data_IF_907163225846
#
_entry.id   IF_907163225846
#
_cell.length_a   1.000
_cell.length_b   1.000
_cell.length_c   1.000
_cell.angle_alpha   90.00
_cell.angle_beta   90.00
_cell.angle_gamma   90.00
#
_symmetry.space_group_name_H-M   'P 1'
#
loop_
_entity.id
_entity.type
_entity.pdbx_description
1 polymer ?
#
# COMPACT_ATOMS: atom_id res chain seq x y z
N UNK A 1 26.74 -1.60 4.23
CA UNK A 1 25.41 -1.94 5.14
C UNK A 1 25.37 -0.61 6.22
N UNK A 2 24.33 0.13 6.58
CA UNK A 2 24.36 0.60 7.42
C UNK A 2 23.66 -0.16 8.82
N UNK A 3 23.13 -1.52 8.94
CA UNK A 3 22.88 -2.03 9.77
C UNK A 3 23.88 -2.39 10.72
N UNK A 4 23.64 -1.88 12.62
CA UNK A 4 24.42 -2.25 13.61
C UNK A 4 24.04 -3.77 14.13
N UNK A 5 25.23 -3.83 14.14
CA UNK A 5 25.65 -5.40 15.05
C UNK A 5 25.30 -5.15 16.04
N UNK A 6 24.06 -5.16 17.17
CA UNK A 6 24.57 -4.56 18.39
C UNK A 6 24.04 -5.77 19.50
N UNK A 7 24.25 -5.17 20.64
CA UNK A 7 24.20 -6.68 21.71
C UNK A 7 23.78 -6.19 22.83
N UNK A 8 23.04 -6.78 23.57
CA UNK A 8 22.56 -6.90 24.71
C UNK A 8 23.36 -7.35 25.99
N UNK A 9 23.82 -6.72 26.67
CA UNK A 9 22.90 -5.81 27.60
C UNK A 9 23.40 -4.27 27.56
N UNK A 10 24.30 -4.11 27.17
CA UNK A 10 25.19 -2.75 27.01
C UNK A 10 24.34 -1.47 25.68
N UNK A 11 23.00 -1.29 25.81
CA UNK A 11 22.80 -0.44 25.09
C UNK A 11 22.30 0.99 25.57
N UNK A 12 23.35 1.17 26.50
CA UNK A 12 23.58 2.51 26.70
C UNK A 12 25.44 3.45 26.50
N UNK A 13 26.03 2.36 25.86
CA UNK A 13 27.28 3.20 25.57
C UNK A 13 27.17 3.37 24.12
N UNK A 14 27.08 4.16 23.83
CA UNK A 14 27.42 4.54 22.47
C UNK A 14 28.59 4.46 21.71
N UNK A 15 29.70 4.38 22.75
CA UNK A 15 31.04 4.63 22.25
C UNK A 15 31.69 3.13 22.00
N UNK A 16 30.73 2.11 22.09
CA UNK A 16 31.00 0.63 22.05
C UNK A 16 30.50 -0.24 20.58
N UNK A 17 29.62 0.64 19.90
CA UNK A 17 28.46 0.62 18.69
C UNK A 17 29.39 -0.22 17.61
N UNK A 18 29.18 -1.17 16.95
CA UNK A 18 29.81 -1.61 15.95
C UNK A 18 29.42 -1.69 15.05
N UNK A 19 29.57 -1.52 13.35
CA UNK A 19 28.68 -1.61 12.57
C UNK A 19 29.11 -2.45 11.26
N UNK A 20 28.37 -3.45 10.52
CA UNK A 20 28.49 -4.50 9.79
C UNK A 20 29.62 -4.07 8.86
N UNK A 21 30.55 -2.87 8.27
CA UNK A 21 31.14 -2.02 7.61
C UNK A 21 32.88 -2.38 8.31
N UNK A 22 32.79 -2.48 9.12
CA UNK A 22 33.74 -2.20 10.59
C UNK A 22 34.32 -3.90 10.65
N UNK A 23 33.44 -4.55 10.95
CA UNK A 23 33.59 -6.15 11.80
C UNK A 23 33.32 -7.42 10.09
N UNK A 24 33.09 -6.62 8.81
CA UNK A 24 32.88 -7.81 7.88
C UNK A 24 34.34 -7.51 6.77
N UNK A 25 35.27 -7.97 6.21
CA UNK A 25 35.77 -8.47 4.95
C UNK A 25 34.91 -7.72 3.81
N UNK A 26 36.03 -7.39 2.65
CA UNK A 26 35.66 -7.38 1.49
C UNK A 26 34.94 -7.94 0.67
N UNK A 27 34.65 -9.32 1.28
CA UNK A 27 34.03 -10.22 0.55
C UNK A 27 32.28 -10.65 1.59
N UNK A 28 32.62 -9.72 2.43
CA UNK A 28 31.26 -9.36 3.04
C UNK A 28 31.47 -10.56 4.29
N UNK A 29 32.32 -11.74 4.55
CA UNK A 29 32.51 -12.18 5.75
C UNK A 29 32.48 -11.84 6.96
N UNK A 30 32.21 -12.56 8.35
CA UNK A 30 32.34 -11.79 8.93
C UNK A 30 34.43 -12.42 9.61
N UNK A 31 34.87 -11.37 10.03
CA UNK A 31 36.04 -11.27 10.43
C UNK A 31 36.45 -11.92 12.05
N UNK A 32 37.90 -12.91 11.66
CA UNK A 32 37.59 -13.85 13.47
C UNK A 32 38.39 -12.77 14.74
N UNK A 33 38.11 -13.04 15.56
CA UNK A 33 38.92 -12.18 16.72
C UNK A 33 39.70 -11.40 16.57
N UNK A 34 40.79 -12.63 15.79
CA UNK A 34 42.23 -11.79 15.73
C UNK A 34 42.55 -10.98 14.64
N UNK A 35 41.83 -10.99 13.73
CA UNK A 35 41.72 -10.36 12.67
C UNK A 35 40.98 -8.41 13.12
N UNK A 36 40.10 -8.23 13.95
CA UNK A 36 39.49 -7.63 14.38
C UNK A 36 40.62 -7.24 15.79
N UNK A 37 41.21 -7.53 16.78
CA UNK A 37 42.01 -7.25 17.24
C UNK A 37 43.24 -6.53 16.43
N UNK A 38 43.72 -7.28 15.13
CA UNK A 38 44.62 -5.93 14.62
C UNK A 38 44.41 -4.76 13.81
N UNK A 39 42.87 -4.62 14.06
CA UNK A 39 42.35 -3.62 13.44
C UNK A 39 41.93 -2.28 14.82
N UNK A 40 42.64 -2.61 16.49
CA UNK A 40 42.45 -2.05 17.47
C UNK A 40 40.65 -2.35 17.90
N UNK A 41 40.04 -3.45 17.32
CA UNK A 41 39.23 -3.49 17.79
C UNK A 41 38.66 -4.22 18.79
N UNK A 42 38.95 -4.42 20.06
CA UNK A 42 38.65 -5.12 21.30
C UNK A 42 37.34 -5.44 21.58
N UNK A 43 36.72 -6.59 21.35
CA UNK A 43 35.59 -7.47 21.52
C UNK A 43 35.95 -8.37 22.44
N UNK A 44 35.01 -9.14 23.46
CA UNK A 44 34.92 -10.02 24.71
C UNK A 44 34.48 -11.26 23.52
N UNK A 45 34.54 -12.50 24.05
CA UNK A 45 34.28 -13.78 23.15
C UNK A 45 32.47 -13.62 23.29
N UNK A 46 32.36 -13.01 24.29
CA UNK A 46 30.63 -13.44 24.42
C UNK A 46 30.22 -12.26 23.42
N UNK A 47 30.11 -11.11 23.29
CA UNK A 47 29.91 -10.48 22.56
C UNK A 47 30.04 -10.50 21.06
N UNK A 48 30.97 -11.33 20.63
CA UNK A 48 31.91 -11.67 19.47
C UNK A 48 30.62 -13.01 19.07
N UNK A 49 30.63 -14.23 19.69
CA UNK A 49 29.28 -14.72 19.52
C UNK A 49 28.04 -14.33 19.53
N UNK A 50 27.66 -13.52 19.89
CA UNK A 50 26.33 -12.53 19.76
C UNK A 50 26.79 -11.88 18.50
N UNK A 51 27.05 -11.37 18.30
CA UNK A 51 27.65 -11.19 16.87
C UNK A 51 26.99 -12.07 15.63
N UNK A 52 28.07 -13.22 15.98
CA UNK A 52 27.93 -14.20 14.56
C UNK A 52 26.39 -14.77 14.85
N UNK A 53 25.86 -14.98 15.52
CA UNK A 53 23.88 -15.17 15.70
C UNK A 53 23.42 -14.22 14.83
N UNK A 54 24.21 -12.87 15.21
CA UNK A 54 22.65 -12.10 14.55
C UNK A 54 23.30 -11.84 13.23
N UNK A 55 24.45 -11.75 12.84
CA UNK A 55 25.64 -11.32 11.10
C UNK A 55 24.95 -13.09 10.58
N UNK A 56 24.24 -14.20 10.98
CA UNK A 56 23.63 -15.12 10.67
C UNK A 56 22.63 -15.66 10.33
N UNK A 57 21.66 -14.74 11.32
CA UNK A 57 20.42 -14.31 11.17
C UNK A 57 20.01 -13.40 10.04
N UNK A 58 20.94 -12.13 9.83
CA UNK A 58 20.35 -11.15 9.20
C UNK A 58 21.05 -11.67 7.95
N UNK A 59 22.02 -12.42 7.81
CA UNK A 59 22.68 -13.04 6.42
C UNK A 59 21.32 -13.58 5.20
N UNK A 60 20.55 -14.76 6.54
CA UNK A 60 19.10 -15.39 6.07
C UNK A 60 18.50 -14.63 5.69
N UNK A 61 17.96 -13.62 6.49
CA UNK A 61 16.84 -13.15 6.32
C UNK A 61 16.69 -11.72 5.43
N UNK A 62 17.57 -11.14 4.93
CA UNK A 62 17.55 -10.25 4.31
C UNK A 62 18.65 -9.58 3.05
N UNK A 63 20.03 -10.56 3.86
CA UNK A 63 21.27 -9.86 2.72
C UNK A 63 22.11 -9.31 3.50
N UNK A 64 23.23 -9.08 3.51
CA UNK A 64 23.90 -8.14 4.08
C UNK A 64 24.97 -7.17 2.79
N UNK A 65 24.38 -6.01 2.35
CA UNK A 65 24.56 -5.36 1.35
C UNK A 65 26.12 -4.91 1.35
N UNK A 66 27.62 -4.71 1.14
CA UNK A 66 28.60 -3.98 2.02
C UNK A 66 28.86 -2.62 1.14
N UNK A 67 28.24 -2.34 0.01
CA UNK A 67 28.11 -1.46 -0.22
C UNK A 67 27.10 -0.03 0.02
N UNK A 68 27.62 1.40 0.19
CA UNK A 68 26.25 2.14 0.62
C UNK A 68 25.46 2.49 -0.09
N UNK A 69 24.12 2.56 0.08
CA UNK A 69 23.24 2.66 -0.84
C UNK A 69 22.83 4.03 -0.53
N UNK A 70 21.85 5.33 -1.47
CA UNK A 70 21.82 6.31 -1.79
C UNK A 70 21.11 6.63 -0.45
N UNK A 71 19.89 6.19 0.07
CA UNK A 71 19.50 6.01 1.43
C UNK A 71 20.86 6.07 2.56
N UNK A 72 21.41 4.84 2.71
CA UNK A 72 23.20 5.46 3.72
C UNK A 72 23.69 6.37 3.55
N UNK A 73 23.70 7.00 1.98
CA UNK A 73 24.30 8.60 2.01
C UNK A 73 23.16 9.62 2.69
N UNK A 74 21.95 9.76 2.02
CA UNK A 74 20.95 10.49 2.97
C UNK A 74 20.73 10.60 4.60
N UNK A 75 20.98 9.48 4.97
CA UNK A 75 21.01 9.25 6.64
C UNK A 75 22.06 9.50 7.15
N UNK A 76 23.19 9.52 6.75
CA UNK A 76 24.50 9.67 7.62
C UNK A 76 25.24 10.78 7.09
N UNK A 77 24.74 11.83 5.90
CA UNK A 77 24.90 12.78 5.64
C UNK A 77 24.76 14.34 6.91
N UNK A 78 25.85 14.84 6.70
CA UNK A 78 25.47 16.05 8.13
C UNK A 78 24.66 17.06 6.72
N UNK A 79 23.92 17.01 6.17
CA UNK A 79 23.15 17.68 4.99
C UNK A 79 22.22 18.35 5.66
N UNK A 80 22.50 19.90 5.17
CA UNK A 80 20.77 20.84 5.32
C UNK A 80 19.66 20.45 4.24
N UNK A 81 18.47 19.93 4.51
CA UNK A 81 17.76 20.05 3.84
C UNK A 81 17.65 18.01 3.83
N UNK A 82 17.86 17.40 4.71
CA UNK A 82 17.71 16.00 4.65
C UNK A 82 16.14 15.52 4.34
N UNK A 83 15.07 15.93 5.28
CA UNK A 83 13.66 15.51 4.86
C UNK A 83 13.66 15.66 3.55
N UNK A 84 13.88 17.06 2.57
CA UNK A 84 13.36 16.90 0.98
C UNK A 84 14.06 15.87 0.22
N UNK A 85 15.09 15.68 0.48
CA UNK A 85 16.27 14.25 -0.10
C UNK A 85 15.83 13.01 0.44
N UNK A 86 15.08 12.64 1.76
CA UNK A 86 14.17 11.49 1.62
C UNK A 86 13.22 11.38 1.21
N UNK A 87 12.65 13.10 1.06
CA UNK A 87 11.14 12.88 0.18
C UNK A 87 11.29 12.81 -1.22
N UNK A 88 11.97 13.12 -1.68
CA UNK A 88 12.72 12.32 -3.27
C UNK A 88 12.93 11.19 -3.69
N UNK A 89 13.86 10.88 -2.72
CA UNK A 89 14.08 9.47 -3.04
C UNK A 89 13.01 8.54 -2.88
N UNK A 90 12.37 8.64 -1.22
CA UNK A 90 10.54 7.88 -1.56
C UNK A 90 10.14 8.06 -2.69
N UNK A 91 10.04 9.32 -2.93
CA UNK A 91 8.78 9.42 -4.61
C UNK A 91 9.68 8.89 -5.58
N UNK A 92 10.93 8.86 -5.98
CA UNK A 92 11.12 8.00 -6.77
C UNK A 92 11.28 6.41 -6.74
N UNK A 93 11.31 5.78 -5.46
CA UNK A 93 11.67 4.73 -5.55
C UNK A 93 9.73 4.27 -5.43
N UNK A 94 8.70 4.69 -4.74
CA UNK A 94 7.24 4.66 -5.07
C UNK A 94 7.19 4.90 -6.24
N UNK A 95 7.78 5.68 -7.21
CA UNK A 95 7.32 5.80 -8.67
C UNK A 95 7.95 4.39 -9.36
N UNK A 96 8.72 4.07 -9.04
CA UNK A 96 9.48 2.82 -9.65
C UNK A 96 8.63 1.52 -9.34
N UNK A 97 8.21 1.22 -8.33
CA UNK A 97 7.86 0.01 -7.60
C UNK A 97 6.47 -0.42 -7.75
N UNK A 98 5.39 0.54 -8.05
CA UNK A 98 4.11 0.83 -7.44
C UNK A 98 3.37 1.13 -8.66
N UNK A 99 3.43 0.67 -9.96
CA UNK A 99 3.14 0.71 -11.16
C UNK A 99 1.22 -0.13 -11.52
N UNK A 100 1.30 -1.36 -9.81
CA UNK A 100 -0.10 -2.06 -10.13
C UNK A 100 -0.21 -1.66 -8.64
N UNK A 101 -1.10 -0.80 -8.05
CA UNK A 101 -1.75 -1.06 -6.77
C UNK A 101 -3.12 -2.16 -6.81
N UNK A 102 -2.56 -2.88 -5.63
CA UNK A 102 -2.87 -4.08 -5.14
C UNK A 102 -4.79 -4.04 -5.45
N UNK A 103 -5.22 -2.70 -4.62
CA UNK A 103 -6.88 -2.86 -5.63
C UNK A 103 -7.26 -2.48 -6.87
N UNK A 104 -6.47 -2.29 -7.82
CA UNK A 104 -6.52 -2.30 -9.10
C UNK A 104 -6.95 -3.73 -9.67
N UNK A 105 -6.03 -4.61 -9.28
CA UNK A 105 -6.10 -6.35 -9.63
C UNK A 105 -6.79 -6.56 -9.28
N UNK A 106 -7.31 -6.25 -7.98
CA UNK A 106 -9.07 -6.88 -7.09
C UNK A 106 -10.18 -6.59 -7.64
N UNK A 107 -10.01 -5.08 -8.37
CA UNK A 107 -11.19 -4.12 -9.26
C UNK A 107 -11.32 -5.19 -10.95
N UNK A 108 -9.92 -5.66 -11.21
CA UNK A 108 -9.89 -6.25 -12.47
C UNK A 108 -10.29 -7.48 -12.27
N UNK A 109 -9.98 -8.01 -11.49
CA UNK A 109 -10.72 -9.55 -11.06
C UNK A 109 -12.17 -9.85 -10.96
N UNK A 110 -12.54 -8.78 -10.38
CA UNK A 110 -14.46 -8.90 -10.19
C UNK A 110 -14.40 -8.32 -11.83
N UNK A 111 -14.17 -7.13 -12.06
CA UNK A 111 -15.05 -7.02 -13.35
C UNK A 111 -14.57 -8.15 -14.73
N UNK A 112 -13.68 -8.54 -14.92
CA UNK A 112 -13.21 -9.69 -15.92
C UNK A 112 -12.37 -8.84 -16.91
N UNK A 113 -11.71 -7.79 -17.13
CA UNK A 113 -11.30 -6.98 -17.93
C UNK A 113 -10.13 -6.42 -16.64
N UNK A 114 -9.14 -5.87 -17.61
CA UNK A 114 -7.82 -4.77 -16.73
C UNK A 114 -8.27 -3.19 -17.11
N UNK A 115 -7.87 -2.75 -16.12
CA UNK A 115 -7.99 -1.32 -15.55
C UNK A 115 -6.45 -1.09 -16.18
N UNK A 116 -6.80 -0.04 -17.18
CA UNK A 116 -4.95 0.50 -17.59
C UNK A 116 -4.88 1.37 -16.54
N UNK A 117 -3.17 1.59 -16.19
CA UNK A 117 -2.94 2.89 -14.99
C UNK A 117 -3.38 3.98 -15.52
N UNK A 118 -3.55 4.25 -16.68
CA UNK A 118 -3.52 6.21 -17.06
C UNK A 118 -5.21 5.71 -16.56
N UNK A 119 -6.18 5.33 -17.32
CA UNK A 119 -7.15 4.85 -16.50
C UNK A 119 -7.20 5.43 -15.34
N UNK A 120 -6.86 4.41 -14.40
CA UNK A 120 -6.51 4.57 -12.95
C UNK A 120 -6.68 5.94 -12.55
N UNK A 121 -5.42 6.76 -12.83
CA UNK A 121 -4.77 8.26 -12.58
C UNK A 121 -5.90 8.70 -12.86
N UNK A 122 -6.38 8.78 -14.19
CA UNK A 122 -7.45 9.83 -14.48
C UNK A 122 -8.52 9.89 -13.15
N UNK A 123 -9.16 8.43 -12.85
CA UNK A 123 -10.15 8.73 -12.00
C UNK A 123 -9.76 9.14 -10.86
N UNK A 124 -8.34 8.89 -10.54
CA UNK A 124 -7.31 9.55 -8.85
C UNK A 124 -7.86 11.04 -9.08
N UNK A 125 -7.08 11.24 -9.86
CA UNK A 125 -7.03 13.07 -9.96
C UNK A 125 -8.02 13.63 -10.45
N UNK A 126 -9.07 12.97 -11.01
CA UNK A 126 -10.54 13.55 -10.87
C UNK A 126 -11.77 13.82 -9.55
N UNK A 127 -11.35 12.55 -8.85
CA UNK A 127 -11.39 11.98 -7.51
C UNK A 127 -11.41 13.37 -6.54
N UNK A 128 -9.82 13.59 -6.84
CA UNK A 128 -9.32 15.03 -6.39
C UNK A 128 -9.77 16.09 -6.38
N UNK A 129 -10.33 16.78 -7.11
CA UNK A 129 -11.07 17.81 -7.55
C UNK A 129 -12.77 17.50 -7.54
N UNK A 130 -13.22 16.66 -7.38
CA UNK A 130 -15.01 16.76 -7.91
C UNK A 130 -15.56 17.25 -6.75
N UNK A 131 -15.03 17.34 -5.21
CA UNK A 131 -15.56 17.93 -4.48
C UNK A 131 -15.05 18.55 -3.30
N UNK A 132 -15.19 19.53 -2.73
CA UNK A 132 -14.79 19.94 -1.68
C UNK A 132 -15.05 19.54 -0.64
N UNK A 133 -16.03 18.44 -0.01
CA UNK A 133 -15.93 18.03 1.48
C UNK A 133 -15.52 16.72 1.77
N UNK A 134 -14.44 17.05 2.55
CA UNK A 134 -13.62 15.83 3.11
C UNK A 134 -14.60 14.73 2.86
N UNK A 135 -15.68 14.31 3.39
CA UNK A 135 -16.46 13.49 3.69
C UNK A 135 -16.55 12.57 2.45
N UNK A 136 -16.93 13.26 1.40
CA UNK A 136 -17.02 12.69 -0.02
C UNK A 136 -15.92 12.34 -0.52
N UNK A 137 -14.64 13.19 -0.47
CA UNK A 137 -13.23 12.42 -0.60
C UNK A 137 -12.96 11.29 0.02
N UNK A 138 -13.02 11.25 1.03
CA UNK A 138 -12.78 9.81 1.83
C UNK A 138 -13.94 8.71 1.82
N UNK A 139 -14.89 8.91 1.19
CA UNK A 139 -15.82 7.65 0.56
C UNK A 139 -15.49 7.16 -0.56
N UNK A 140 -14.79 7.75 -1.35
CA UNK A 140 -14.25 8.15 -2.96
C UNK A 140 -13.00 6.86 -2.60
N UNK A 141 -12.21 7.29 -1.73
CA UNK A 141 -10.89 6.85 -1.24
C UNK A 141 -11.04 5.65 -0.98
N UNK A 142 -12.16 5.45 -0.05
CA UNK A 142 -12.81 3.90 0.61
C UNK A 142 -13.07 3.02 -0.64
N UNK A 143 -13.90 3.43 -1.54
CA UNK A 143 -13.98 2.96 -2.65
C UNK A 143 -12.70 2.43 -3.63
N UNK A 144 -12.05 3.17 -3.95
CA UNK A 144 -10.66 2.83 -4.79
C UNK A 144 -9.63 1.95 -4.06
N UNK A 145 -9.58 2.17 -3.36
CA UNK A 145 -8.34 1.18 -2.08
C UNK A 145 -9.69 0.07 -1.46
N UNK A 146 -10.67 -0.17 -1.77
CA UNK A 146 -11.49 -0.98 -1.59
C UNK A 146 -11.05 -1.19 0.92
N UNK A 147 -11.23 0.17 1.22
CA UNK A 147 -10.83 -0.02 2.47
C UNK A 147 -12.17 -0.43 3.57
N UNK A 148 -13.24 -0.36 2.97
CA UNK A 148 -14.31 -0.94 3.69
C UNK A 148 -14.39 -2.45 4.45
N UNK A 149 -14.37 -2.80 5.33
CA UNK A 149 -13.78 -4.70 6.04
C UNK A 149 -15.19 -5.23 5.56
N UNK A 150 -15.34 -5.99 4.84
CA UNK A 150 -16.28 -7.20 4.45
C UNK A 150 -16.58 -8.19 5.44
N UNK A 151 -17.11 -9.07 5.50
CA UNK A 151 -17.59 -10.19 6.61
C UNK A 151 -16.34 -11.13 6.13
N UNK A 152 -16.36 -11.18 5.00
CA UNK A 152 -15.88 -12.39 4.38
C UNK A 152 -13.72 -12.38 5.00
N UNK A 153 -13.19 -10.80 5.32
CA UNK A 153 -12.13 -10.01 5.47
C UNK A 153 -11.89 -10.12 7.22
N UNK A 154 -13.17 -9.88 7.65
CA UNK A 154 -13.04 -9.62 9.36
C UNK A 154 -12.92 -11.40 9.63
N UNK A 155 -13.58 -11.82 9.30
CA UNK A 155 -13.51 -13.72 9.64
C UNK A 155 -11.54 -14.05 10.04
N UNK A 156 -11.24 -13.62 9.11
CA UNK A 156 -9.28 -13.72 8.60
C UNK A 156 -8.61 -13.05 10.09
N UNK A 157 -9.45 -12.23 10.67
CA UNK A 157 -9.01 -10.91 11.69
C UNK A 157 -9.54 -11.66 13.13
N UNK A 158 -11.15 -11.66 13.14
CA UNK A 158 -11.91 -12.96 14.38
C UNK A 158 -12.54 -14.10 13.52
N UNK A 159 -11.97 -14.88 14.16
CA UNK A 159 -12.44 -16.72 13.79
C UNK A 159 -14.02 -16.58 13.87
N UNK A 160 -14.46 -16.19 15.27
CA UNK A 160 -15.82 -16.29 15.43
C UNK A 160 -16.85 -15.06 15.10
N UNK A 161 -16.28 -14.49 13.86
CA UNK A 161 -17.37 -13.07 13.53
C UNK A 161 -18.12 -14.18 11.99
N UNK A 162 -19.21 -13.55 12.00
CA UNK A 162 -20.27 -14.19 10.70
C UNK A 162 -19.71 -13.91 9.31
N UNK A 163 -19.33 -14.62 8.33
CA UNK A 163 -19.25 -14.72 7.36
C UNK A 163 -20.33 -13.70 6.58
N UNK A 164 -21.50 -14.13 6.46
CA UNK A 164 -22.72 -13.67 5.71
C UNK A 164 -22.92 -12.47 5.48
N UNK A 165 -22.89 -11.78 4.61
CA UNK A 165 -23.73 -10.59 4.29
C UNK A 165 -24.76 -9.86 4.84
N UNK A 166 -23.73 -8.94 5.56
CA UNK A 166 -25.05 -7.85 6.35
C UNK A 166 -26.13 -7.32 5.84
N UNK A 167 -26.47 -7.50 4.63
CA UNK A 167 -27.71 -6.90 3.69
C UNK A 167 -28.67 -8.14 3.68
N UNK A 168 -28.20 -9.39 3.02
CA UNK A 168 -29.11 -10.04 2.45
C UNK A 168 -29.10 -11.19 3.08
N UNK A 169 -27.72 -11.57 4.22
CA UNK A 169 -27.81 -12.64 5.45
C UNK A 169 -27.56 -13.72 4.58
N UNK A 170 -27.37 -14.02 3.66
CA UNK A 170 -27.87 -15.74 2.63
C UNK A 170 -26.35 -15.49 2.36
N UNK A 171 -26.21 -14.74 1.45
CA UNK A 171 -24.48 -15.54 0.53
C UNK A 171 -23.18 -14.46 1.56
N UNK A 172 -22.07 -15.47 1.37
CA UNK A 172 -20.61 -14.87 1.89
C UNK A 172 -20.12 -12.90 1.60
N UNK A 173 -20.37 -12.52 2.17
CA UNK A 173 -19.98 -10.98 2.61
C UNK A 173 -19.13 -10.65 2.03
N UNK A 174 -18.61 -11.18 1.08
CA UNK A 174 -17.69 -10.53 -0.21
C UNK A 174 -17.72 -9.21 -0.17
N UNK A 175 -16.60 -8.08 -0.43
CA UNK A 175 -16.46 -6.72 -0.56
C UNK A 175 -17.33 -6.51 -2.12
N UNK A 176 -17.18 -7.39 -2.56
CA UNK A 176 -18.00 -7.34 -4.67
C UNK A 176 -19.40 -7.27 -4.11
N UNK A 177 -19.93 -8.59 -3.20
CA UNK A 177 -21.05 -8.55 -3.19
C UNK A 177 -21.74 -7.91 -2.22
N UNK A 178 -21.19 -6.91 -1.14
CA UNK A 178 -21.82 -5.97 0.00
C UNK A 178 -22.05 -4.50 -1.22
N UNK A 179 -21.42 -4.21 -2.70
CA UNK A 179 -21.02 -3.23 -3.19
C UNK A 179 -21.83 -3.68 -3.94
N UNK A 180 -21.93 -4.44 -4.80
CA UNK A 180 -22.59 -4.92 -6.37
C UNK A 180 -23.27 -6.47 -6.20
N UNK A 181 -23.11 -7.29 -6.14
CA UNK A 181 -24.14 -8.61 -6.54
C UNK A 181 -24.98 -9.15 -5.49
N UNK A 182 -24.68 -8.29 -4.29
CA UNK A 182 -26.25 -8.50 -3.18
C UNK A 182 -27.29 -8.54 -3.81
N UNK A 183 -28.58 -8.73 -3.87
CA UNK A 183 -30.14 -8.43 -4.42
C UNK A 183 -30.50 -7.23 -3.98
N UNK A 184 -29.86 -6.86 -2.45
CA UNK A 184 -30.25 -5.97 -2.24
C UNK A 184 -29.75 -4.69 -2.64
N UNK A 185 -28.68 -4.74 -2.63
CA UNK A 185 -27.98 -3.62 -3.02
C UNK A 185 -28.15 -3.66 -4.92
N UNK A 186 -28.13 -4.62 -5.74
CA UNK A 186 -28.77 -4.53 -7.26
C UNK A 186 -30.04 -3.94 -7.10
N UNK A 187 -30.95 -4.24 -6.31
CA UNK A 187 -31.96 -3.35 -6.21
C UNK A 187 -31.84 -2.06 -5.65
N UNK A 188 -30.99 -1.50 -5.04
CA UNK A 188 -30.95 -0.10 -4.91
C UNK A 188 -29.98 0.30 -5.91
N UNK A 189 -29.23 -0.14 -6.78
CA UNK A 189 -28.68 0.61 -7.76
C UNK A 189 -29.33 0.23 -8.90
N UNK A 190 -29.99 -0.54 -9.22
CA UNK A 190 -31.33 -0.19 -10.08
C UNK A 190 -32.08 1.10 -10.13
N UNK A 191 -32.31 1.12 -9.18
CA UNK A 191 -33.55 2.79 -8.35
C UNK A 191 -32.55 3.70 -8.97
N UNK A 192 -31.23 3.71 -8.51
CA UNK A 192 -30.21 4.71 -9.02
C UNK A 192 -29.92 5.12 -10.45
N UNK A 193 -29.95 3.80 -10.94
CA UNK A 193 -29.98 3.61 -12.67
C UNK A 193 -30.94 4.19 -13.00
N UNK A 194 -32.67 3.89 -12.72
CA UNK A 194 -33.49 5.16 -13.08
C UNK A 194 -34.16 6.29 -13.19
N UNK A 195 -33.56 6.64 -12.08
CA UNK A 195 -33.54 8.14 -11.56
C UNK A 195 -32.31 8.75 -12.62
N UNK A 196 -31.15 8.38 -12.17
CA UNK A 196 -30.30 8.88 -13.42
C UNK A 196 -30.60 8.98 -14.63
N UNK A 197 -31.48 7.95 -15.43
CA UNK A 197 -31.91 8.28 -16.67
C UNK A 197 -32.75 8.68 -16.85
N UNK A 198 -33.81 9.27 -16.39
CA UNK A 198 -34.98 9.88 -16.04
C UNK A 198 -34.00 11.49 -16.03
N UNK A 199 -33.01 11.62 -14.75
CA UNK A 199 -32.86 13.00 -15.19
C UNK A 199 -31.87 13.72 -16.35
N UNK A 200 -30.90 12.43 -16.78
CA UNK A 200 -30.31 12.61 -17.74
C UNK A 200 -30.57 12.30 -19.50
N UNK A 201 -31.85 11.76 -19.64
CA UNK A 201 -32.75 11.57 -20.19
C UNK A 201 -31.83 10.48 -21.76
N UNK A 202 -30.62 9.57 -20.92
CA UNK A 202 -29.20 8.77 -21.59
C UNK A 202 -29.87 7.70 -20.58
N UNK A 203 -29.72 6.52 -21.93
CA UNK A 203 -29.80 4.78 -21.21
C UNK A 203 -28.16 5.11 -20.86
N UNK A 204 -27.86 4.30 -19.75
CA UNK A 204 -26.89 3.88 -18.56
C UNK A 204 -26.86 2.57 -18.71
N UNK A 205 -25.22 2.27 -19.23
CA UNK A 205 -24.88 0.96 -19.07
C UNK A 205 -25.13 0.44 -17.57
N UNK A 206 -25.35 -0.93 -17.20
CA UNK A 206 -25.42 -1.31 -16.20
C UNK A 206 -23.96 -2.51 -15.98
N UNK A 207 -23.48 -1.57 -15.91
CA UNK A 207 -22.25 -2.08 -15.56
C UNK A 207 -21.17 -1.83 -14.10
N UNK A 208 -20.64 -2.46 -13.03
CA UNK A 208 -20.10 -2.31 -12.02
C UNK A 208 -19.10 -1.11 -11.97
N UNK A 209 -18.06 -0.81 -12.46
CA UNK A 209 -17.54 0.30 -12.74
C UNK A 209 -17.59 1.32 -12.90
N UNK A 210 -18.84 1.60 -13.77
CA UNK A 210 -19.67 3.05 -13.08
C UNK A 210 -20.31 3.50 -12.15
N UNK A 211 -20.85 2.52 -11.91
CA UNK A 211 -21.65 2.61 -10.16
C UNK A 211 -20.82 2.79 -9.45
N UNK A 212 -19.37 1.84 -9.50
CA UNK A 212 -19.11 1.80 -8.06
C UNK A 212 -17.23 3.41 -8.40
N UNK A 213 -16.80 3.08 -9.34
CA UNK A 213 -15.28 3.54 -9.77
C UNK A 213 -16.10 5.00 -10.40
N UNK A 214 -16.91 5.26 -11.12
CA UNK A 214 -17.38 6.36 -12.23
C UNK A 214 -17.20 6.22 -13.14
N UNK A 215 -16.58 5.30 -14.04
CA UNK A 215 -15.80 4.70 -15.03
C UNK A 215 -17.06 4.90 -15.92
N UNK A 216 -16.95 5.48 -17.42
CA UNK A 216 -17.97 5.93 -18.22
C UNK A 216 -17.30 5.31 -19.41
N UNK A 217 -17.69 4.15 -20.15
CA UNK A 217 -16.51 4.01 -21.23
C UNK A 217 -17.22 4.54 -22.56
N UNK A 218 -18.83 4.61 -22.82
CA UNK A 218 -19.75 4.93 -23.59
C UNK A 218 -19.51 7.13 -23.83
N UNK A 219 -19.67 7.30 -24.74
CA UNK A 219 -19.37 8.72 -24.89
C UNK A 219 -20.96 9.08 -24.57
N UNK A 220 -20.84 10.07 -23.62
CA UNK A 220 -21.64 11.17 -23.43
C UNK A 220 -21.71 12.51 -23.39
N UNK A 221 -22.76 13.40 -23.58
CA UNK A 221 -22.02 14.92 -23.47
C UNK A 221 -21.46 15.41 -21.97
N UNK A 222 -20.66 15.90 -21.62
CA UNK A 222 -19.26 16.42 -21.04
C UNK A 222 -20.04 16.78 -19.62
N UNK A 223 -21.25 17.65 -19.75
CA UNK A 223 -22.24 17.80 -18.97
C UNK A 223 -23.26 17.26 -18.45
N UNK A 224 -23.04 15.76 -18.92
CA UNK A 224 -24.26 14.72 -18.66
C UNK A 224 -22.66 13.94 -17.63
N UNK A 225 -21.75 13.58 -18.23
CA UNK A 225 -20.88 12.83 -17.58
C UNK A 225 -20.68 13.48 -16.52
N UNK A 226 -20.42 14.61 -16.17
CA UNK A 226 -19.73 15.40 -15.03
C UNK A 226 -21.48 15.09 -14.12
N UNK A 227 -22.51 15.38 -14.23
CA UNK A 227 -23.47 14.86 -13.70
C UNK A 227 -23.73 13.98 -13.06
N UNK A 228 -23.74 12.61 -14.04
CA UNK A 228 -23.38 11.36 -13.25
C UNK A 228 -22.65 10.90 -12.55
N UNK A 229 -21.26 11.52 -12.61
CA UNK A 229 -19.99 11.22 -11.93
C UNK A 229 -20.58 12.35 -10.63
N UNK A 230 -20.96 13.65 -10.50
CA UNK A 230 -21.43 14.24 -8.99
C UNK A 230 -22.37 13.43 -8.10
N UNK A 231 -23.37 12.95 -9.20
CA UNK A 231 -24.63 11.91 -8.42
C UNK A 231 -24.18 10.65 -7.83
N UNK A 232 -23.35 9.89 -8.62
CA UNK A 232 -22.78 9.05 -7.46
C UNK A 232 -21.89 8.79 -7.09
N UNK A 233 -21.09 9.71 -7.09
CA UNK A 233 -19.66 10.42 -5.59
C UNK A 233 -20.55 10.77 -4.47
N UNK A 234 -21.59 11.32 -4.91
CA UNK A 234 -22.59 11.55 -3.15
C UNK A 234 -23.69 10.14 -2.75
N UNK A 235 -23.76 9.05 -3.88
CA UNK A 235 -24.84 8.51 -3.23
C UNK A 235 -23.75 6.99 -2.54
N UNK A 236 -22.23 7.02 -3.05
CA UNK A 236 -20.90 6.47 -2.09
C UNK A 236 -20.90 6.39 -0.74
#
# INVERSE_FOLDING_TARGET
STMEAMFHPNTMDMSKKLRYHQILDKEGKLKSIQELEEQNITIDRWSYFQITIRYKKDLKEFGIETKSNNLDKILLGQDKNMISKLYNYLLEFELVEEIVKGPMIAWAKNFGYNIQLEEWEEIWKRNLTITKSVAYKENLYKMMYRWHLAPSRLIKIYPTANPMCWKCKINHGTYYHLWWTCPIIKNFWMKIKNWLEEITQVGLEWKPELYLLGILRKEYPPKIKYLIVHILTGIR
#
